data_IF_532265802523
#
_entry.id   IF_532265802523
#
_cell.length_a   1.000
_cell.length_b   1.000
_cell.length_c   1.000
_cell.angle_alpha   90.00
_cell.angle_beta   90.00
_cell.angle_gamma   90.00
#
_symmetry.space_group_name_H-M   'P 1'
#
loop_
_entity.id
_entity.type
_entity.pdbx_description
1 polymer ?
#
# COMPACT_ATOMS: atom_id res chain seq x y z
N UNK A 1 -0.92 -22.00 -22.98
CA UNK A 1 0.46 -22.38 -23.15
C UNK A 1 1.48 -21.01 -22.46
N UNK A 2 1.74 -21.70 -21.11
CA UNK A 2 2.58 -20.60 -20.34
C UNK A 2 3.85 -20.33 -21.40
N UNK A 3 3.82 -18.75 -21.25
CA UNK A 3 4.91 -18.33 -22.22
C UNK A 3 6.13 -17.57 -21.00
N UNK A 4 6.69 -18.92 -20.22
CA UNK A 4 7.90 -18.66 -20.05
C UNK A 4 9.36 -18.38 -20.69
N UNK A 5 9.80 -16.92 -20.27
CA UNK A 5 10.81 -16.59 -21.09
C UNK A 5 12.21 -16.92 -20.43
N UNK A 6 13.37 -17.37 -20.52
CA UNK A 6 14.68 -17.83 -20.14
C UNK A 6 15.17 -16.33 -19.65
N UNK A 7 15.69 -16.07 -18.91
CA UNK A 7 16.71 -14.80 -18.79
C UNK A 7 18.11 -15.23 -17.98
N UNK A 8 19.63 -15.07 -18.48
CA UNK A 8 20.68 -14.98 -17.80
C UNK A 8 21.40 -13.74 -17.47
N UNK A 9 21.52 -14.16 -16.05
CA UNK A 9 21.94 -12.86 -15.25
C UNK A 9 23.07 -13.61 -14.67
N UNK A 10 24.37 -12.39 -15.06
CA UNK A 10 25.15 -12.49 -13.88
C UNK A 10 25.45 -11.60 -12.45
N UNK A 11 25.93 -12.68 -11.85
CA UNK A 11 25.57 -12.27 -9.90
C UNK A 11 26.90 -12.58 -9.63
N UNK A 12 27.34 -11.01 -8.60
CA UNK A 12 28.61 -11.39 -7.67
C UNK A 12 28.46 -12.55 -7.16
N UNK A 13 30.20 -13.81 -6.21
CA UNK A 13 29.86 -14.74 -6.42
C UNK A 13 29.55 -14.65 -4.56
N UNK A 14 30.06 -14.06 -3.91
CA UNK A 14 29.32 -13.34 -2.88
C UNK A 14 27.77 -13.57 -2.68
N UNK A 15 27.44 -12.77 -3.44
CA UNK A 15 25.60 -12.90 -3.29
C UNK A 15 25.23 -14.02 -3.96
N UNK A 16 25.63 -14.80 -4.64
CA UNK A 16 25.12 -15.94 -5.20
C UNK A 16 25.17 -16.88 -3.90
N UNK A 17 26.36 -17.29 -2.54
CA UNK A 17 26.67 -18.01 -1.77
C UNK A 17 25.72 -17.74 -0.49
N UNK A 18 25.02 -15.95 -0.85
CA UNK A 18 23.68 -15.73 0.04
C UNK A 18 22.42 -16.11 -0.18
N UNK A 19 22.26 -16.28 -1.49
CA UNK A 19 21.23 -16.88 -1.98
C UNK A 19 21.05 -18.79 -1.83
N UNK A 20 21.94 -19.11 -2.00
CA UNK A 20 22.34 -20.51 -1.55
C UNK A 20 22.20 -20.65 -0.36
N UNK A 21 22.52 -19.94 0.87
CA UNK A 21 22.37 -20.26 2.10
C UNK A 21 20.77 -20.32 2.03
N UNK A 22 20.27 -19.13 1.92
CA UNK A 22 18.56 -18.84 2.29
C UNK A 22 17.79 -19.56 0.70
N UNK A 23 18.15 -20.18 -0.11
CA UNK A 23 17.24 -21.15 -0.54
C UNK A 23 17.62 -22.74 0.14
N UNK A 24 18.48 -22.73 0.46
CA UNK A 24 18.82 -23.85 1.22
C UNK A 24 17.58 -24.03 2.58
N UNK A 25 18.20 -23.01 3.50
CA UNK A 25 17.34 -22.74 4.52
C UNK A 25 15.63 -22.94 4.37
N UNK A 26 14.79 -22.01 3.05
CA UNK A 26 13.76 -22.37 2.89
C UNK A 26 13.10 -23.55 2.22
N UNK A 27 14.35 -24.48 1.97
CA UNK A 27 13.80 -25.65 0.93
C UNK A 27 13.46 -25.55 -0.31
N UNK A 28 13.59 -24.79 -0.91
CA UNK A 28 13.06 -24.30 -2.33
C UNK A 28 14.43 -24.22 -3.45
N UNK A 29 14.02 -23.71 -4.42
CA UNK A 29 15.18 -24.21 -5.38
C UNK A 29 15.26 -22.80 -6.01
N UNK A 30 17.02 -22.38 -6.31
CA UNK A 30 17.43 -21.08 -6.61
C UNK A 30 16.16 -20.50 -7.70
N UNK A 31 15.89 -21.08 -8.59
CA UNK A 31 14.82 -20.13 -9.76
C UNK A 31 13.26 -19.87 -9.17
N UNK A 32 13.07 -20.79 -8.32
CA UNK A 32 11.54 -20.21 -7.60
C UNK A 32 11.98 -18.95 -6.67
N UNK A 33 13.16 -18.89 -5.49
CA UNK A 33 13.87 -17.50 -5.18
C UNK A 33 13.65 -16.61 -5.99
N UNK A 34 14.37 -16.67 -6.84
CA UNK A 34 14.43 -15.43 -7.79
C UNK A 34 13.47 -15.06 -8.62
N UNK A 35 12.41 -16.01 -8.98
CA UNK A 35 11.16 -15.84 -9.30
C UNK A 35 9.86 -15.08 -8.14
N UNK A 36 10.39 -15.18 -7.00
CA UNK A 36 9.83 -14.76 -5.55
C UNK A 36 10.12 -13.16 -5.59
N UNK A 37 11.38 -13.34 -5.64
CA UNK A 37 12.44 -11.71 -5.63
C UNK A 37 11.85 -10.67 -6.20
N UNK A 38 11.39 -11.28 -7.86
CA UNK A 38 11.63 -10.63 -9.03
C UNK A 38 9.90 -9.91 -8.73
N UNK A 39 8.98 -10.83 -8.28
CA UNK A 39 7.55 -10.29 -8.40
C UNK A 39 7.22 -9.33 -6.98
N UNK A 40 8.45 -9.49 -5.89
CA UNK A 40 8.07 -8.79 -4.48
C UNK A 40 8.71 -7.57 -5.51
N UNK A 41 9.76 -7.43 -5.67
CA UNK A 41 10.49 -6.19 -6.17
C UNK A 41 9.53 -5.63 -7.24
N UNK A 42 8.71 -5.93 -8.38
CA UNK A 42 8.18 -5.60 -9.00
C UNK A 42 6.71 -4.91 -8.22
N UNK A 43 5.57 -5.64 -7.67
CA UNK A 43 4.86 -5.31 -6.68
C UNK A 43 5.20 -3.91 -5.64
N UNK A 44 6.05 -4.32 -5.31
CA UNK A 44 6.69 -3.09 -4.24
C UNK A 44 6.79 -1.56 -5.11
N UNK A 45 7.67 -1.98 -6.45
CA UNK A 45 7.22 -0.47 -6.75
C UNK A 45 6.22 -0.15 -7.09
N UNK A 46 5.30 -0.93 -7.93
CA UNK A 46 3.89 -0.66 -7.75
C UNK A 46 3.11 0.07 -6.69
N UNK A 47 3.44 -0.54 -5.43
CA UNK A 47 2.78 0.41 -4.45
C UNK A 47 3.25 1.55 -4.01
N UNK A 48 4.70 1.34 -4.30
CA UNK A 48 5.62 2.81 -3.80
C UNK A 48 4.92 3.89 -4.60
N UNK A 49 4.65 3.29 -5.91
CA UNK A 49 4.35 4.25 -6.74
C UNK A 49 3.29 5.11 -6.17
N UNK A 50 1.97 3.74 -6.26
CA UNK A 50 0.53 4.66 -5.97
C UNK A 50 0.45 5.43 -4.83
N UNK A 51 1.43 5.24 -3.78
CA UNK A 51 1.71 5.72 -2.32
C UNK A 51 2.10 7.33 -2.67
N UNK A 52 3.00 7.37 -3.75
CA UNK A 52 3.55 8.58 -4.28
C UNK A 52 2.82 9.42 -4.76
N UNK A 53 1.91 9.19 -5.91
CA UNK A 53 0.86 9.64 -6.37
C UNK A 53 -0.38 10.14 -5.68
N UNK A 54 -0.70 9.54 -4.70
CA UNK A 54 -1.87 9.79 -3.56
C UNK A 54 -0.97 10.92 -2.59
N UNK A 55 -0.08 10.59 -2.13
CA UNK A 55 0.75 12.13 -1.71
C UNK A 55 0.70 13.41 -2.15
N UNK A 56 1.19 12.97 -3.64
CA UNK A 56 1.22 14.25 -4.33
C UNK A 56 -0.26 14.80 -4.92
N UNK A 57 -1.35 13.84 -4.86
CA UNK A 57 -2.20 14.44 -5.20
C UNK A 57 -3.20 15.25 -4.33
N UNK A 58 -3.03 14.53 -2.77
CA UNK A 58 -3.29 15.24 -1.47
C UNK A 58 -2.71 16.57 -1.33
N UNK A 59 -1.38 16.58 -1.81
CA UNK A 59 -0.94 17.77 -1.83
C UNK A 59 -1.46 19.42 -2.89
N UNK A 60 -1.66 18.34 -3.94
CA UNK A 60 -2.29 19.42 -4.89
C UNK A 60 -3.25 20.27 -4.55
N UNK A 61 -4.22 19.18 -3.95
CA UNK A 61 -5.95 19.30 -3.77
C UNK A 61 -5.88 19.68 -2.44
N UNK A 62 -5.12 20.35 -1.36
CA UNK A 62 -5.08 20.65 -0.31
C UNK A 62 -5.88 21.88 0.25
N UNK A 63 -5.25 22.77 -0.24
CA UNK A 63 -5.87 23.89 -0.26
C UNK A 63 -8.17 23.97 -0.42
N UNK A 64 -8.06 23.33 -1.47
CA UNK A 64 -9.91 23.08 -2.07
C UNK A 64 -10.44 21.64 -1.30
N UNK A 65 -9.56 20.85 -0.71
CA UNK A 65 -10.20 20.08 0.42
C UNK A 65 -10.45 20.98 1.95
N UNK A 66 -9.32 22.07 2.20
CA UNK A 66 -9.40 22.49 3.14
C UNK A 66 -10.46 23.54 3.38
N UNK A 67 -10.74 24.56 2.07
CA UNK A 67 -11.75 25.54 1.80
C UNK A 67 -13.27 24.57 1.71
N UNK A 68 -13.42 23.42 1.31
CA UNK A 68 -14.47 22.90 1.27
C UNK A 68 -15.25 21.94 2.79
N UNK A 69 -13.65 21.27 3.82
CA UNK A 69 -14.15 21.34 4.88
C UNK A 69 -14.53 22.41 5.64
N UNK A 70 -13.83 23.72 5.43
CA UNK A 70 -14.04 24.44 6.23
C UNK A 70 -15.81 25.07 5.95
N UNK A 71 -16.15 24.85 4.84
CA UNK A 71 -17.77 25.31 4.52
C UNK A 71 -18.54 24.63 4.82
N UNK A 72 -18.47 23.39 5.43
CA UNK A 72 -19.28 22.53 5.77
C UNK A 72 -19.04 22.06 7.29
N UNK A 73 -18.15 22.57 8.24
CA UNK A 73 -17.96 22.37 9.10
C UNK A 73 -19.10 22.43 10.19
N UNK A 74 -19.85 23.88 9.58
CA UNK A 74 -20.92 24.13 10.81
C UNK A 74 -22.42 22.98 10.47
N UNK A 75 -22.87 22.50 9.37
CA UNK A 75 -23.58 22.25 8.93
C UNK A 75 -23.36 20.39 9.60
N UNK A 76 -21.93 19.70 9.42
CA UNK A 76 -21.38 18.77 10.12
C UNK A 76 -21.58 19.20 12.02
N UNK A 77 -20.91 19.66 12.24
CA UNK A 77 -21.43 20.41 13.73
C UNK A 77 -23.02 20.25 14.33
N UNK A 78 -23.87 20.68 13.46
CA UNK A 78 -25.14 20.43 13.71
C UNK A 78 -25.84 19.44 13.84
N UNK A 79 -25.50 18.70 12.51
CA UNK A 79 -25.69 17.49 12.90
C UNK A 79 -25.56 16.80 13.59
N UNK A 80 -24.38 16.56 14.14
CA UNK A 80 -23.19 15.97 15.33
C UNK A 80 -24.44 16.04 16.19
N UNK A 81 -24.48 17.29 16.99
CA UNK A 81 -25.45 17.78 18.45
C UNK A 81 -26.63 17.07 17.71
N UNK A 82 -27.40 16.82 16.88
CA UNK A 82 -28.87 16.12 16.92
C UNK A 82 -28.82 15.41 16.97
N UNK A 83 -27.40 14.39 16.28
CA UNK A 83 -27.40 12.53 16.26
C UNK A 83 -27.33 12.32 18.02
N UNK A 84 -26.56 12.65 18.59
CA UNK A 84 -26.54 13.26 19.98
C UNK A 84 -27.52 13.28 21.01
N UNK A 85 -28.16 14.21 20.65
CA UNK A 85 -29.70 14.59 21.52
C UNK A 85 -30.54 13.41 21.20
N UNK A 86 -30.63 12.71 19.95
CA UNK A 86 -31.30 11.79 20.02
C UNK A 86 -31.17 10.84 20.66
N UNK A 87 -29.76 10.16 20.36
CA UNK A 87 -29.37 9.33 21.33
C UNK A 87 -29.61 9.10 23.15
N UNK A 88 -29.65 10.27 23.13
CA UNK A 88 -29.82 10.63 24.77
C UNK A 88 -31.60 10.79 24.97
N UNK A 89 -32.45 11.24 23.95
CA UNK A 89 -33.49 10.42 24.00
C UNK A 89 -33.52 9.37 24.09
N UNK A 90 -33.49 8.41 23.08
CA UNK A 90 -34.01 7.14 23.28
C UNK A 90 -33.23 6.13 24.39
N UNK A 91 -32.54 7.00 25.23
CA UNK A 91 -31.52 6.18 26.37
C UNK A 91 -32.80 6.31 27.75
N UNK A 92 -33.52 7.25 27.87
CA UNK A 92 -34.40 7.71 28.92
C UNK A 92 -35.83 7.52 28.18
N UNK A 93 -36.34 6.74 27.65
CA UNK A 93 -37.24 6.04 27.20
C UNK A 93 -37.41 4.62 27.36
#
# INVERSE_FOLDING_TARGET
MSRTKRINISLPEDMLKEIDAAVENAKTGRSRFFRQAVRYYLTKGTVQDIRGQMAKGYGEMGAINLDIAESWLQADNDQAERSELHLREMEME
#
